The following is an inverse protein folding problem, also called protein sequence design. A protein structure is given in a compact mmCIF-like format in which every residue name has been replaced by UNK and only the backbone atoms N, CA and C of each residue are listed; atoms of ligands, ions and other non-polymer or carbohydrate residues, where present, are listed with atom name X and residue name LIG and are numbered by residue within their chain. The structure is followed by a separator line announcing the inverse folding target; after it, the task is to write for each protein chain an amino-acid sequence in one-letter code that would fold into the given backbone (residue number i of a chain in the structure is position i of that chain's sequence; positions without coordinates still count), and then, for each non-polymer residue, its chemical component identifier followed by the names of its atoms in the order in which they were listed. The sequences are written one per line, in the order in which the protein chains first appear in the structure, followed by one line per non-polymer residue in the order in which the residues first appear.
data_IF_286697543644
#
_entry.id   IF_286697543644
#
_cell.length_a   1.000
_cell.length_b   1.000
_cell.length_c   1.000
_cell.angle_alpha   90.00
_cell.angle_beta   90.00
_cell.angle_gamma   90.00
#
_symmetry.space_group_name_H-M   'P 1'
#
loop_
_entity.id
_entity.type
_entity.pdbx_description
1 polymer ?
#
# COMPACT_ATOMS: atom_id res chain seq x y z
N UNK A 1 -17.59 7.84 12.59
CA UNK A 1 -16.09 8.28 13.07
C UNK A 1 -15.49 9.35 12.57
N UNK A 2 -14.99 10.23 13.69
CA UNK A 2 -14.60 11.59 13.06
C UNK A 2 -12.67 11.14 12.84
N UNK A 3 -12.24 12.00 11.59
CA UNK A 3 -10.78 12.07 11.53
C UNK A 3 -10.10 11.81 13.02
N UNK A 4 -10.41 13.08 13.82
CA UNK A 4 -10.07 13.27 14.95
C UNK A 4 -9.54 11.51 16.10
N UNK A 5 -11.28 11.30 16.34
CA UNK A 5 -11.68 9.85 16.57
C UNK A 5 -10.42 8.96 16.41
N UNK A 6 -10.59 8.57 15.05
CA UNK A 6 -9.66 7.52 14.19
C UNK A 6 -8.10 7.93 14.09
N UNK A 7 -7.67 9.25 14.69
CA UNK A 7 -6.22 9.52 15.08
C UNK A 7 -5.94 8.77 16.58
N UNK A 8 -7.28 9.30 17.35
CA UNK A 8 -7.10 8.62 18.84
C UNK A 8 -7.23 7.57 19.45
N UNK A 9 -7.29 6.58 18.25
CA UNK A 9 -8.24 5.03 18.11
C UNK A 9 -6.47 4.77 17.88
N UNK A 10 -5.66 4.96 16.97
CA UNK A 10 -4.52 4.56 16.50
C UNK A 10 -3.70 5.17 17.89
N UNK A 11 -3.49 5.84 18.25
CA UNK A 11 -2.69 6.69 19.49
C UNK A 11 -3.20 5.24 20.73
N UNK A 12 -4.12 4.88 21.17
CA UNK A 12 -4.48 4.40 21.78
C UNK A 12 -4.10 3.07 21.87
N UNK A 13 -4.37 2.00 20.22
CA UNK A 13 -3.45 1.22 19.84
C UNK A 13 -2.16 1.17 20.07
N UNK A 14 -1.28 2.06 19.64
CA UNK A 14 0.29 1.80 19.89
C UNK A 14 0.23 2.00 21.42
N UNK A 15 -0.04 2.51 22.14
CA UNK A 15 -0.05 2.39 23.80
C UNK A 15 0.02 1.09 24.19
N UNK A 16 -1.41 0.53 23.79
CA UNK A 16 -1.44 -0.76 24.50
C UNK A 16 -0.70 -1.75 24.20
N UNK A 17 -0.15 -1.61 23.02
CA UNK A 17 0.65 -2.51 22.21
C UNK A 17 2.41 -2.47 22.80
N UNK A 18 2.43 -1.06 23.76
CA UNK A 18 3.59 -0.85 24.04
C UNK A 18 3.35 -1.54 25.69
N UNK A 19 2.39 -1.12 26.02
CA UNK A 19 2.08 -1.88 27.53
C UNK A 19 1.98 -3.18 27.33
N UNK A 20 1.83 -3.81 26.61
CA UNK A 20 2.12 -5.42 26.73
C UNK A 20 3.32 -5.69 26.68
N UNK A 21 4.47 -5.21 26.64
CA UNK A 21 5.74 -5.37 26.42
C UNK A 21 6.43 -5.66 24.54
N UNK A 22 5.78 -4.74 24.04
CA UNK A 22 5.84 -5.07 22.50
C UNK A 22 6.76 -3.91 22.41
N UNK A 23 8.43 -4.58 22.23
CA UNK A 23 9.50 -3.77 22.10
C UNK A 23 10.27 -3.87 20.71
N UNK A 24 9.95 -3.30 19.81
CA UNK A 24 10.34 -3.24 19.24
C UNK A 24 11.61 -2.36 19.81
N UNK A 25 12.62 -3.31 19.10
CA UNK A 25 13.87 -2.57 19.35
C UNK A 25 14.36 -1.29 19.65
N UNK A 26 13.97 -0.32 20.06
CA UNK A 26 14.33 0.79 20.33
C UNK A 26 13.67 1.81 21.19
N UNK A 27 13.88 2.79 21.95
CA UNK A 27 12.80 4.06 22.40
C UNK A 27 12.18 4.38 21.55
N UNK A 28 10.66 3.82 21.39
CA UNK A 28 9.77 4.59 20.87
C UNK A 28 9.46 5.84 21.36
N UNK A 29 9.77 6.56 20.58
CA UNK A 29 9.41 8.34 20.40
C UNK A 29 8.19 7.97 20.00
N UNK A 30 7.39 8.78 21.01
CA UNK A 30 5.97 8.59 20.45
C UNK A 30 5.76 9.19 18.86
N UNK A 31 4.98 9.02 18.16
CA UNK A 31 4.86 9.02 17.18
C UNK A 31 4.15 10.89 17.21
N UNK A 32 5.46 11.68 17.13
CA UNK A 32 5.20 12.90 17.52
C UNK A 32 4.19 14.26 16.80
N UNK A 33 3.72 14.04 15.71
CA UNK A 33 2.76 14.70 14.87
C UNK A 33 1.49 13.98 14.41
N UNK A 34 0.67 14.39 14.73
CA UNK A 34 -0.47 14.27 13.47
C UNK A 34 -0.66 14.03 12.29
N UNK A 35 0.66 14.93 11.37
CA UNK A 35 1.07 14.50 10.31
C UNK A 35 1.65 13.27 9.95
N UNK A 36 2.11 12.37 11.01
CA UNK A 36 2.94 11.62 11.08
C UNK A 36 1.85 10.76 10.61
N UNK A 37 1.24 10.09 11.69
CA UNK A 37 -0.16 9.40 11.83
C UNK A 37 -1.18 9.60 10.85
N UNK A 38 -1.45 10.96 9.72
CA UNK A 38 -2.09 11.22 8.99
C UNK A 38 -1.53 10.03 7.92
N UNK A 39 0.16 10.09 7.51
CA UNK A 39 0.76 9.79 6.31
C UNK A 39 0.55 8.09 6.51
N UNK A 40 0.93 7.84 8.19
CA UNK A 40 0.55 6.38 8.31
C UNK A 40 -0.89 5.87 7.86
N UNK A 41 -1.93 6.55 8.28
CA UNK A 41 -3.16 6.10 7.85
C UNK A 41 -3.56 6.09 6.47
N UNK A 42 -3.35 7.11 5.87
CA UNK A 42 -3.65 6.79 4.16
C UNK A 42 -2.56 5.93 3.35
N UNK A 43 -1.36 5.49 4.01
CA UNK A 43 -0.86 3.85 3.77
C UNK A 43 -2.04 3.23 3.61
N UNK A 44 -2.32 2.86 5.11
CA UNK A 44 -2.82 1.81 5.68
C UNK A 44 -4.19 2.06 4.77
N UNK A 45 -4.82 3.26 4.49
CA UNK A 45 -6.27 2.78 3.44
C UNK A 45 -5.68 2.62 1.84
N UNK A 46 -4.48 2.63 1.61
CA UNK A 46 -3.73 2.51 0.10
C UNK A 46 -3.68 0.60 0.04
N UNK A 47 -3.04 0.26 1.50
CA UNK A 47 -2.54 -1.06 1.27
C UNK A 47 -4.28 -2.13 1.44
N UNK A 48 -4.68 -1.54 2.52
CA UNK A 48 -6.01 -2.20 2.45
C UNK A 48 -7.20 -2.31 1.46
N UNK A 49 -7.26 -0.88 0.45
CA UNK A 49 -7.79 -1.22 -0.63
C UNK A 49 -7.13 -2.06 -2.02
N UNK A 50 -6.04 -1.74 -1.76
CA UNK A 50 -5.50 -3.18 -2.81
C UNK A 50 -5.41 -4.40 -2.07
N UNK A 51 -5.68 -4.75 -0.88
CA UNK A 51 -6.35 -6.11 -0.63
C UNK A 51 -7.14 -6.42 -1.11
N UNK A 52 -8.27 -5.47 -0.75
CA UNK A 52 -9.64 -6.05 -0.82
C UNK A 52 -10.11 -5.85 -2.42
N UNK A 53 -9.59 -5.63 -3.01
CA UNK A 53 -9.61 -5.06 -4.69
C UNK A 53 -9.27 -6.57 -4.91
N UNK A 54 -7.62 -6.75 -4.71
CA UNK A 54 -7.05 -8.04 -5.47
C UNK A 54 -7.99 -9.34 -4.61
N UNK A 55 -8.89 -9.06 -4.30
CA UNK A 55 -10.08 -10.33 -3.55
C UNK A 55 -11.22 -10.27 -4.39
N UNK A 56 -11.05 -8.95 -5.12
CA UNK A 56 -12.71 -9.09 -5.83
C UNK A 56 -13.64 -8.78 -5.01
N UNK A 57 -13.47 -7.83 -4.67
CA UNK A 57 -14.19 -7.40 -3.54
C UNK A 57 -15.34 -6.21 -3.98
N UNK A 58 -16.59 -6.25 -4.70
CA UNK A 58 -17.15 -6.07 -5.34
C UNK A 58 -17.46 -4.32 -4.57
N UNK A 59 -17.03 -4.40 -3.55
CA UNK A 59 -17.74 -3.02 -2.58
C UNK A 59 -16.69 -2.03 -3.05
N UNK A 60 -15.52 -2.24 -3.91
CA UNK A 60 -14.52 -1.38 -4.39
C UNK A 60 -14.72 -1.07 -5.65
N UNK A 61 -15.85 -1.25 -6.25
CA UNK A 61 -16.47 -1.62 -7.62
C UNK A 61 -16.86 -0.24 -8.08
N UNK A 62 -16.85 0.75 -8.71
CA UNK A 62 -17.26 2.24 -9.28
C UNK A 62 -17.06 1.69 -10.93
N UNK A 63 -17.88 3.22 -11.51
CA UNK A 63 -17.81 3.28 -12.35
C UNK A 63 -18.33 4.68 -12.83
N UNK A 64 -17.51 5.33 -14.35
CA UNK A 64 -17.48 6.17 -14.74
C UNK A 64 -17.42 6.22 -16.42
N UNK A 65 -17.89 7.52 -16.91
CA UNK A 65 -17.79 7.69 -18.45
C UNK A 65 -16.60 8.14 -19.04
N UNK A 66 -16.02 7.30 -19.86
CA UNK A 66 -14.86 7.74 -20.30
C UNK A 66 -14.64 9.07 -21.24
N UNK A 67 -13.92 9.72 -20.91
CA UNK A 67 -13.40 10.84 -22.13
C UNK A 67 -12.55 10.97 -22.64
N UNK A 68 -11.63 11.19 -23.64
CA UNK A 68 -11.07 11.16 -24.63
C UNK A 68 -9.84 12.44 -23.93
N UNK A 69 -8.54 11.76 -23.22
CA UNK A 69 -8.51 13.63 -22.79
C UNK A 69 -8.14 14.09 -21.54
N UNK A 70 -9.58 13.46 -20.43
CA UNK A 70 -10.28 13.38 -19.39
C UNK A 70 -9.39 12.65 -18.27
N UNK A 71 -9.07 13.36 -16.92
CA UNK A 71 -8.52 12.29 -15.98
C UNK A 71 -9.20 11.28 -15.41
N UNK A 72 -8.55 10.05 -15.32
CA UNK A 72 -9.69 9.06 -14.27
C UNK A 72 -9.97 9.36 -12.98
N UNK A 73 -10.74 9.09 -12.18
CA UNK A 73 -11.44 9.35 -11.35
C UNK A 73 -10.42 9.36 -10.11
N UNK A 74 -10.21 10.43 -9.33
CA UNK A 74 -9.04 10.16 -8.37
C UNK A 74 -8.88 9.15 -7.59
N UNK A 75 -10.06 8.05 -7.20
CA UNK A 75 -9.64 7.19 -6.50
C UNK A 75 -9.58 5.82 -7.36
N UNK A 76 -9.30 5.97 -8.91
CA UNK A 76 -9.32 5.35 -9.86
C UNK A 76 -7.39 4.05 -9.61
N UNK A 77 -8.34 2.74 -9.51
CA UNK A 77 -7.03 1.56 -9.29
C UNK A 77 -6.26 1.37 -11.06
N UNK A 78 -7.90 0.48 -11.23
CA UNK A 78 -7.73 -0.57 -12.41
C UNK A 78 -8.92 -0.62 -12.82
N UNK A 79 -9.41 -1.06 -14.38
CA UNK A 79 -10.19 -1.30 -14.50
C UNK A 79 -10.92 -2.75 -14.20
N UNK A 80 -12.12 -2.98 -14.20
CA UNK A 80 -12.63 -4.25 -13.37
C UNK A 80 -12.91 -4.84 -15.07
N UNK A 81 -12.53 -5.69 -16.09
CA UNK A 81 -12.31 -6.31 -16.58
C UNK A 81 -11.99 -5.77 -17.95
N UNK A 82 -12.00 -6.17 -19.04
CA UNK A 82 -11.26 -5.96 -20.66
C UNK A 82 -12.13 -4.90 -20.97
N UNK A 83 -11.18 -3.25 -21.11
CA UNK A 83 -12.34 -2.58 -21.72
C UNK A 83 -11.42 -1.71 -22.65
N UNK A 84 -11.59 -1.27 -24.04
CA UNK A 84 -11.03 -0.64 -24.83
C UNK A 84 -10.37 0.61 -24.51
N UNK A 85 -10.02 0.72 -23.55
CA UNK A 85 -9.60 2.41 -22.88
C UNK A 85 -7.75 1.83 -22.18
N UNK A 86 -7.07 2.84 -23.11
CA UNK A 86 -5.42 2.85 -21.80
C UNK A 86 -5.84 4.41 -21.21
N UNK A 87 -5.18 4.18 -19.78
CA UNK A 87 -5.10 5.43 -19.41
C UNK A 87 -2.96 5.23 -19.21
N UNK A 88 -2.62 6.55 -19.71
CA UNK A 88 -1.34 7.11 -19.31
C UNK A 88 -1.36 8.48 -18.21
N UNK A 89 -0.13 8.03 -17.71
CA UNK A 89 -0.08 9.58 -17.01
C UNK A 89 -1.34 9.83 -15.76
N UNK A 90 -2.35 9.17 -15.58
CA UNK A 90 -3.66 9.10 -15.35
C UNK A 90 -4.56 9.83 -16.29
N UNK A 91 -4.53 9.96 -17.58
CA UNK A 91 -5.63 11.12 -18.80
C UNK A 91 -5.39 9.10 -19.60
N UNK A 92 -7.38 9.39 -19.90
CA UNK A 92 -7.84 8.44 -20.87
C UNK A 92 -7.34 8.63 -22.52
N UNK A 93 -7.54 7.39 -22.45
CA UNK A 93 -7.19 7.05 -24.34
C UNK A 93 -8.13 5.78 -24.79
N UNK A 94 -8.60 5.71 -25.80
CA UNK A 94 -8.98 4.59 -26.31
C UNK A 94 -8.27 4.13 -27.34
N UNK A 95 -8.33 2.80 -27.77
CA UNK A 95 -7.51 2.08 -28.51
C UNK A 95 -8.95 2.04 -30.21
N UNK A 96 -9.83 2.13 -29.61
CA UNK A 96 -10.93 2.35 -31.09
C UNK A 96 -11.98 3.49 -30.68
N UNK A 97 -12.95 3.37 -31.59
CA UNK A 97 -14.15 4.64 -31.51
C UNK A 97 -14.61 5.36 -29.95
N UNK A 98 -14.35 6.17 -29.63
CA UNK A 98 -14.84 6.17 -27.94
C UNK A 98 -16.09 5.50 -27.87
N UNK A 99 -15.82 5.34 -26.46
CA UNK A 99 -17.23 4.46 -25.62
C UNK A 99 -17.98 5.50 -25.27
N UNK A 100 -19.41 5.88 -25.02
CA UNK A 100 -20.16 6.55 -24.03
C UNK A 100 -20.69 5.60 -23.66
N UNK A 101 -20.71 5.07 -22.89
CA UNK A 101 -20.80 3.68 -21.98
C UNK A 101 -19.82 3.54 -20.77
N UNK A 102 -20.82 3.50 -19.46
CA UNK A 102 -19.79 3.85 -18.20
C UNK A 102 -18.90 2.44 -18.36
N UNK A 103 -17.61 2.83 -18.09
CA UNK A 103 -16.49 2.06 -17.56
C UNK A 103 -16.46 1.65 -16.21
N UNK A 104 -16.19 0.15 -15.87
CA UNK A 104 -16.50 -0.17 -14.32
C UNK A 104 -14.65 0.00 -14.07
N UNK A 105 -14.61 0.34 -12.81
CA UNK A 105 -13.03 0.12 -12.07
C UNK A 105 -13.64 -0.19 -10.79
N UNK A 106 -11.73 -0.66 -10.25
CA UNK A 106 -11.85 -0.85 -8.88
C UNK A 106 -11.20 0.81 -8.35
N UNK A 107 -12.22 1.12 -7.42
CA UNK A 107 -11.56 2.53 -6.64
C UNK A 107 -10.71 1.89 -5.80
N UNK A 108 -10.24 2.99 -4.43
CA UNK A 108 -9.68 3.30 -3.62
C UNK A 108 -10.59 3.68 -2.75
N UNK A 109 -10.16 3.22 -1.35
CA UNK A 109 -11.03 3.85 -0.49
C UNK A 109 -10.24 5.84 -0.57
N UNK A 110 -10.82 6.54 -0.01
CA UNK A 110 -10.88 8.39 0.06
C UNK A 110 -9.42 8.07 1.17
N UNK A 111 -8.57 8.80 0.98
CA UNK A 111 -7.05 9.13 2.20
C UNK A 111 -7.79 10.23 3.32
N UNK A 112 -7.30 9.64 4.29
CA UNK A 112 -7.76 10.28 5.60
C UNK A 112 -7.68 11.51 5.68
N UNK A 113 -6.10 11.72 5.13
CA UNK A 113 -5.62 13.21 4.82
C UNK A 113 -6.35 14.37 3.92
N UNK A 114 -7.67 13.58 3.12
CA UNK A 114 -8.53 14.64 2.37
C UNK A 114 -9.59 15.25 3.35
N UNK A 115 -9.62 14.74 4.57
CA UNK A 115 -10.95 15.16 5.66
C UNK A 115 -10.09 16.14 7.00
N UNK A 116 -11.24 17.20 7.12
CA UNK A 116 -10.54 17.80 8.42
C UNK A 116 -10.63 17.29 9.54
N UNK A 117 -10.34 17.96 10.60
CA UNK A 117 -10.59 16.93 11.89
C UNK A 117 -11.78 16.69 12.51
N UNK A 118 -12.81 17.55 12.32
CA UNK A 118 -13.85 16.70 12.72
C UNK A 118 -15.03 16.37 11.57
N UNK A 119 -14.32 15.91 10.68
CA UNK A 119 -15.82 15.50 9.35
C UNK A 119 -15.81 13.99 9.67
N UNK A 120 -16.74 13.63 9.52
CA UNK A 120 -17.18 12.61 9.65
C UNK A 120 -16.57 11.52 8.51
N UNK A 121 -15.77 10.24 8.41
CA UNK A 121 -15.20 9.53 7.45
C UNK A 121 -16.63 8.86 6.76
N UNK A 122 -16.39 9.06 5.47
CA UNK A 122 -17.13 7.95 4.97
C UNK A 122 -17.44 6.67 4.90
N UNK A 123 -16.47 6.44 5.23
CA UNK A 123 -15.54 4.49 5.49
C UNK A 123 -16.64 3.85 6.24
N UNK A 124 -16.54 2.28 5.85
CA UNK A 124 -17.23 1.75 7.14
C UNK A 124 -16.63 1.51 8.52
N UNK A 125 -16.98 1.53 9.60
CA UNK A 125 -16.36 1.40 10.56
C UNK A 125 -15.47 0.13 10.47
N UNK A 126 -16.05 -1.12 10.60
CA UNK A 126 -14.54 -2.24 10.04
C UNK A 126 -13.63 -2.25 9.30
N UNK A 127 -14.03 -0.99 8.20
CA UNK A 127 -12.68 -0.44 7.72
C UNK A 127 -11.37 0.32 7.82
N UNK A 128 -12.28 0.89 9.33
CA UNK A 128 -11.63 2.14 9.61
C UNK A 128 -11.00 1.14 10.72
N UNK A 129 -11.62 0.11 11.66
CA UNK A 129 -10.55 -0.23 12.48
C UNK A 129 -9.52 -1.39 12.06
N UNK A 130 -8.97 -1.30 10.98
CA UNK A 130 -8.59 -2.55 9.98
C UNK A 130 -7.37 -0.69 9.76
N UNK A 131 -8.11 -0.16 9.02
CA UNK A 131 -6.64 0.57 8.45
C UNK A 131 -5.66 1.37 10.23
N UNK A 132 -6.82 1.54 10.82
CA UNK A 132 -6.16 1.89 12.67
C UNK A 132 -5.39 0.77 13.00
N UNK A 133 -5.83 -0.24 12.78
CA UNK A 133 -4.62 -1.16 13.36
C UNK A 133 -3.47 -1.31 12.38
N UNK A 134 -3.69 -1.13 10.75
CA UNK A 134 -2.41 -1.45 10.21
C UNK A 134 -1.42 0.06 10.22
N UNK A 135 -2.27 1.00 10.95
CA UNK A 135 -1.45 2.59 10.90
C UNK A 135 -0.61 2.28 11.91
N UNK A 136 -1.14 1.84 13.38
CA UNK A 136 -0.43 1.21 14.16
C UNK A 136 0.95 0.29 14.16
N UNK A 137 0.16 -0.58 13.74
CA UNK A 137 1.68 -1.69 13.25
C UNK A 137 3.14 -0.59 12.23
N UNK A 138 2.34 0.26 11.54
CA UNK A 138 3.37 0.90 10.84
C UNK A 138 4.28 1.74 11.65
N UNK A 139 3.88 2.42 12.63
CA UNK A 139 4.16 3.51 13.56
C UNK A 139 5.17 2.93 14.52
N UNK A 140 4.46 1.47 14.88
CA UNK A 140 5.36 0.68 16.07
C UNK A 140 6.60 0.33 15.01
N UNK A 141 6.51 -0.19 13.63
CA UNK A 141 7.68 -0.73 13.12
C UNK A 141 8.59 0.31 12.20
N UNK A 142 8.13 1.46 13.07
CA UNK A 142 8.76 2.95 12.08
C UNK A 142 10.34 2.80 11.77
N UNK A 143 11.20 2.07 12.94
CA UNK A 143 12.57 1.99 12.96
C UNK A 143 12.99 0.37 12.47
N UNK A 144 12.35 -0.25 12.45
CA UNK A 144 12.90 -1.34 11.46
C UNK A 144 12.27 -1.44 10.10
N UNK A 145 11.63 -0.33 9.58
CA UNK A 145 11.34 -0.30 8.07
C UNK A 145 12.51 -0.57 7.23
N UNK A 146 12.39 -1.85 6.81
CA UNK A 146 13.49 -2.13 5.88
C UNK A 146 12.61 -2.58 4.53
N UNK A 147 12.91 -1.41 3.99
CA UNK A 147 12.86 -1.31 2.56
C UNK A 147 12.58 -2.58 1.59
N UNK A 148 13.67 -3.19 1.70
CA UNK A 148 14.02 -4.99 1.44
C UNK A 148 12.58 -5.25 1.27
N UNK A 149 11.77 -5.29 2.70
CA UNK A 149 10.27 -6.21 2.39
C UNK A 149 9.77 -6.01 1.65
N UNK A 150 9.26 -4.51 1.72
CA UNK A 150 8.42 -3.74 0.99
C UNK A 150 8.56 -4.07 -0.01
N UNK A 151 9.73 -3.84 -0.84
CA UNK A 151 10.28 -4.48 -1.99
C UNK A 151 9.55 -5.83 -2.68
N UNK A 152 10.07 -6.86 -2.06
CA UNK A 152 9.74 -7.94 -1.81
C UNK A 152 8.70 -8.38 -1.95
N UNK A 153 7.45 -8.11 -1.13
CA UNK A 153 6.44 -7.81 -1.05
C UNK A 153 5.60 -7.11 -2.75
N UNK A 154 5.74 -6.47 -3.01
CA UNK A 154 5.37 -5.42 -4.22
C UNK A 154 6.16 -6.63 -5.37
N UNK A 155 6.97 -7.84 -5.25
CA UNK A 155 7.54 -8.15 -6.40
C UNK A 155 8.88 -7.62 -6.90
N UNK A 156 9.37 -6.32 -6.31
CA UNK A 156 10.29 -5.44 -6.29
C UNK A 156 11.83 -6.07 -5.86
N UNK A 157 11.76 -6.83 -4.88
CA UNK A 157 12.67 -7.34 -4.66
C UNK A 157 14.01 -7.51 -5.61
N UNK A 158 15.50 -7.32 -4.91
CA UNK A 158 16.68 -7.43 -6.05
C UNK A 158 16.76 -8.82 -6.86
N UNK A 159 16.33 -9.07 -7.92
CA UNK A 159 16.30 -10.26 -8.63
C UNK A 159 18.03 -10.93 -7.66
N UNK A 160 17.58 -12.15 -7.19
CA UNK A 160 18.32 -12.58 -6.03
C UNK A 160 19.97 -12.58 -7.04
N UNK A 161 20.57 -12.54 -5.69
CA UNK A 161 21.72 -11.96 -5.96
C UNK A 161 22.26 -13.78 -6.22
N UNK A 162 22.67 -14.02 -7.29
CA UNK A 162 23.53 -15.16 -7.46
C UNK A 162 24.60 -15.59 -6.87
N UNK A 163 24.55 -16.48 -5.15
CA UNK A 163 26.09 -17.18 -4.70
C UNK A 163 26.81 -17.13 -5.83
N UNK A 164 28.10 -16.65 -5.52
CA UNK A 164 29.12 -16.55 -6.38
C UNK A 164 29.50 -18.36 -6.27
N UNK A 165 29.43 -19.04 -7.51
CA UNK A 165 30.13 -20.37 -7.69
C UNK A 165 31.38 -20.06 -7.01
N UNK A 166 31.48 -20.87 -6.49
CA UNK A 166 33.00 -20.89 -5.67
C UNK A 166 33.45 -21.82 -7.12
N UNK A 167 34.59 -21.55 -7.81
CA UNK A 167 35.32 -22.00 -8.69
C UNK A 167 36.09 -22.47 -7.91
N UNK A 168 36.58 -23.95 -7.60
CA UNK A 168 37.03 -25.16 -6.95
C UNK A 168 38.31 -25.09 -7.96
N UNK A 169 39.25 -24.69 -7.73
CA UNK A 169 40.63 -24.95 -8.67
C UNK A 169 41.31 -26.06 -8.45
N UNK A 170 41.53 -26.86 -9.24
CA UNK A 170 42.10 -28.52 -8.86
C UNK A 170 43.50 -28.18 -9.17
N UNK A 171 43.90 -27.90 -8.35
CA UNK A 171 45.31 -27.61 -8.22
C UNK A 171 46.05 -29.33 -8.91
N UNK A 172 46.34 -29.36 -10.12
CA UNK A 172 47.18 -30.13 -10.49
C UNK A 172 48.64 -31.04 -10.40
N UNK A 173 48.42 -31.80 -9.31
CA UNK A 173 49.43 -32.19 -9.06
C UNK A 173 50.63 -33.12 -10.08
N UNK A 174 51.61 -32.05 -10.19
CA UNK A 174 52.56 -32.85 -10.88
C UNK A 174 53.56 -33.56 -10.75
N UNK A 175 53.75 -35.06 -10.55
CA UNK A 175 54.30 -35.92 -10.32
C UNK A 175 55.42 -36.37 -11.48
N UNK A 176 56.47 -35.57 -11.15
CA UNK A 176 57.96 -36.05 -11.90
C UNK A 176 58.04 -37.48 -11.36
N UNK A 177 58.37 -38.19 -12.21
CA UNK A 177 59.15 -39.57 -12.58
C UNK A 177 61.26 -39.47 -12.83
N UNK A 178 61.60 -39.13 -12.47
CA UNK A 178 62.82 -39.98 -13.02
C UNK A 178 63.63 -39.72 -14.01
#
# INVERSE_FOLDING_TARGET
MTRNDLIALVRRLIADEQAAGFTAGGSLEQPEGTQELLNYLDRAVAEYSGREVSRGNPRFLSSFVPVKGDKVPDDFLFFAGAVPISVDGGIVDFYGPASTLPARYFARLPYISAFKERDELPHRQDDLMTVAALAAIYALNKQEYNISQDLALLGMGPAGGGAPVAVSGEQGAERGAS
#
